data_IF_093766970426
#
_entry.id   IF_093766970426
#
_cell.length_a   1.000
_cell.length_b   1.000
_cell.length_c   1.000
_cell.angle_alpha   90.00
_cell.angle_beta   90.00
_cell.angle_gamma   90.00
#
_symmetry.space_group_name_H-M   'P 1'
#
loop_
_entity.id
_entity.type
_entity.pdbx_description
1 polymer ?
#
# COMPACT_ATOMS: atom_id res chain seq x y z
N UNK A 1 5.08 -15.14 -10.21
CA UNK A 1 6.20 -14.26 -10.72
C UNK A 1 5.09 -13.46 -11.71
N UNK A 2 6.13 -11.79 -11.14
CA UNK A 2 5.76 -10.34 -11.81
C UNK A 2 6.83 -9.61 -11.69
N UNK A 3 7.12 -10.35 -13.07
CA UNK A 3 8.91 -10.56 -13.60
C UNK A 3 9.12 -9.74 -13.93
N UNK A 4 8.98 -8.11 -14.03
CA UNK A 4 9.73 -6.97 -15.01
C UNK A 4 10.30 -6.03 -14.01
N UNK A 5 10.08 -5.87 -12.11
CA UNK A 5 10.29 -4.85 -11.65
C UNK A 5 10.99 -4.91 -10.41
N UNK A 6 11.90 -5.89 -10.63
CA UNK A 6 12.39 -6.48 -9.12
C UNK A 6 11.89 -6.46 -7.93
N UNK A 7 10.65 -6.48 -7.82
CA UNK A 7 9.91 -6.60 -6.71
C UNK A 7 9.98 -7.76 -5.45
N UNK A 8 10.25 -7.45 -4.88
CA UNK A 8 10.12 -8.77 -3.55
C UNK A 8 8.63 -9.92 -3.82
N UNK A 9 9.30 -10.75 -3.53
CA UNK A 9 7.86 -11.60 -3.18
C UNK A 9 6.74 -11.14 -2.77
N UNK A 10 5.35 -11.09 -3.20
CA UNK A 10 4.33 -10.63 -2.95
C UNK A 10 3.74 -10.89 -1.39
N UNK A 11 4.41 -11.99 -0.86
CA UNK A 11 3.97 -12.69 0.54
C UNK A 11 5.11 -11.60 1.38
N UNK A 12 6.33 -11.80 1.25
CA UNK A 12 7.42 -11.26 2.03
C UNK A 12 6.69 -9.68 2.44
N UNK A 13 5.95 -8.80 0.93
CA UNK A 13 5.47 -7.72 1.30
C UNK A 13 4.63 -7.49 2.00
N UNK A 14 3.52 -8.08 2.08
CA UNK A 14 2.16 -8.45 3.05
C UNK A 14 2.88 -8.52 4.41
N UNK A 15 3.81 -9.32 4.68
CA UNK A 15 3.78 -9.59 6.25
C UNK A 15 4.55 -8.10 7.01
N UNK A 16 5.90 -7.76 5.92
CA UNK A 16 6.30 -6.47 6.50
C UNK A 16 5.44 -4.81 6.26
N UNK A 17 4.78 -5.09 5.50
CA UNK A 17 3.82 -3.73 5.59
C UNK A 17 2.75 -4.16 7.24
N UNK A 18 2.43 -5.49 7.03
CA UNK A 18 1.32 -5.55 8.49
C UNK A 18 2.10 -5.32 9.55
N UNK A 19 3.35 -5.32 9.42
CA UNK A 19 4.00 -5.10 10.67
C UNK A 19 4.25 -3.71 10.73
N UNK A 20 4.74 -2.65 10.08
CA UNK A 20 4.72 -1.35 10.05
C UNK A 20 3.59 -0.48 10.10
N UNK A 21 2.09 -1.11 9.73
CA UNK A 21 1.04 -0.69 10.47
C UNK A 21 0.55 -1.20 11.62
N UNK A 22 0.85 -2.51 11.96
CA UNK A 22 0.81 -2.59 13.78
C UNK A 22 1.88 -2.12 14.50
N UNK A 23 2.93 -1.37 14.04
CA UNK A 23 3.87 -0.49 15.01
C UNK A 23 3.74 1.00 14.12
N UNK A 24 2.96 1.50 13.73
CA UNK A 24 2.52 2.99 13.87
C UNK A 24 3.02 4.02 15.10
N UNK A 25 2.87 2.85 16.08
CA UNK A 25 3.35 3.46 17.59
C UNK A 25 4.71 3.29 18.23
N UNK A 26 5.20 2.46 17.54
CA UNK A 26 6.45 1.60 17.90
C UNK A 26 8.03 2.64 17.47
N UNK A 27 8.97 2.55 18.81
CA UNK A 27 10.08 3.41 18.30
C UNK A 27 10.88 2.62 17.13
N UNK A 28 11.34 3.55 16.86
CA UNK A 28 12.00 2.80 15.14
C UNK A 28 13.85 1.80 15.36
N UNK A 29 13.88 1.91 16.26
CA UNK A 29 14.83 1.20 17.18
C UNK A 29 14.18 -0.42 17.33
N UNK A 30 13.22 -0.16 17.97
CA UNK A 30 12.67 -2.03 17.84
C UNK A 30 11.92 -2.81 16.21
N UNK A 31 11.61 -1.85 15.41
CA UNK A 31 11.56 -2.08 13.95
C UNK A 31 12.36 -2.84 13.31
N UNK A 32 13.61 -2.19 13.72
CA UNK A 32 14.97 -3.21 13.00
C UNK A 32 15.22 -4.46 13.67
N UNK A 33 15.12 -4.72 14.98
CA UNK A 33 15.64 -6.06 15.49
C UNK A 33 14.54 -7.55 14.88
N UNK A 34 13.52 -7.10 14.40
CA UNK A 34 12.25 -8.11 13.87
C UNK A 34 12.56 -8.73 12.21
N UNK A 35 13.05 -7.29 12.21
CA UNK A 35 12.99 -7.84 10.26
C UNK A 35 14.49 -7.86 9.55
N UNK A 36 14.59 -9.06 8.98
CA UNK A 36 15.66 -9.66 8.15
C UNK A 36 16.54 -8.63 7.24
N UNK A 37 18.07 -8.76 7.35
CA UNK A 37 18.53 -7.65 6.16
C UNK A 37 18.47 -7.14 4.88
N UNK A 38 18.11 -8.53 4.27
CA UNK A 38 17.94 -8.93 3.02
C UNK A 38 16.08 -7.82 2.87
N UNK A 39 15.44 -8.42 3.73
CA UNK A 39 13.93 -7.40 3.63
C UNK A 39 14.28 -5.92 3.87
N UNK A 40 15.36 -5.63 5.00
CA UNK A 40 15.68 -3.77 5.21
C UNK A 40 16.20 -3.32 3.79
N UNK A 41 16.78 -4.17 3.56
CA UNK A 41 18.10 -4.20 2.26
C UNK A 41 16.54 -3.27 0.88
N UNK A 42 15.47 -4.66 0.75
CA UNK A 42 14.98 -4.21 -0.03
C UNK A 42 14.04 -2.94 0.00
N UNK A 43 13.67 -2.76 1.53
CA UNK A 43 12.63 -1.26 2.11
C UNK A 43 13.16 -0.32 1.58
N UNK A 44 14.53 -0.20 1.93
CA UNK A 44 15.24 0.97 1.78
C UNK A 44 15.89 1.34 0.41
N UNK A 45 15.94 0.54 -0.54
CA UNK A 45 15.70 0.34 -2.03
C UNK A 45 14.71 1.27 -2.69
N UNK A 46 13.15 1.33 -2.06
CA UNK A 46 12.17 1.56 -2.52
C UNK A 46 11.53 3.12 -2.75
N UNK A 47 11.70 3.48 -3.71
CA UNK A 47 11.58 4.96 -4.08
C UNK A 47 10.65 5.96 -3.06
N UNK A 48 10.50 7.29 -2.38
CA UNK A 48 9.54 7.51 -1.58
C UNK A 48 8.92 8.37 -2.53
N UNK A 49 7.80 7.94 -2.87
CA UNK A 49 6.76 9.00 -3.54
C UNK A 49 5.49 9.61 -2.64
N UNK A 50 4.61 10.66 -3.43
CA UNK A 50 3.94 11.05 -2.50
C UNK A 50 2.48 10.32 -3.51
N UNK A 51 2.10 9.22 -2.16
CA UNK A 51 0.70 8.09 -2.64
C UNK A 51 -0.28 8.07 -1.83
N UNK A 52 -1.21 7.87 -2.24
CA UNK A 52 -2.84 7.77 -1.90
C UNK A 52 -2.60 6.33 -0.86
N UNK A 53 -2.49 6.50 0.61
CA UNK A 53 -1.91 5.28 1.14
C UNK A 53 -3.94 4.40 1.51
N UNK A 54 -5.22 4.92 1.26
CA UNK A 54 -6.70 4.29 0.84
C UNK A 54 -6.79 4.78 -0.54
N UNK A 55 -6.02 4.36 -2.01
CA UNK A 55 -6.48 4.12 -3.01
C UNK A 55 -7.07 3.06 -3.31
N UNK A 56 -8.49 2.53 -2.94
CA UNK A 56 -9.21 1.88 -3.44
C UNK A 56 -10.21 2.28 -4.16
N UNK A 57 -11.42 1.11 -4.90
CA UNK A 57 -12.46 1.33 -5.43
C UNK A 57 -13.80 2.46 -4.88
N UNK A 58 -13.35 2.49 -3.56
CA UNK A 58 -15.07 3.70 -3.31
C UNK A 58 -14.37 4.92 -3.04
N UNK A 59 -13.28 4.70 -3.40
CA UNK A 59 -12.29 6.49 -3.34
C UNK A 59 -12.10 7.16 -4.75
N UNK A 60 -12.45 6.25 -6.27
CA UNK A 60 -12.23 6.38 -7.33
C UNK A 60 -13.79 6.43 -7.71
N UNK A 61 -13.63 7.62 -8.41
CA UNK A 61 -15.15 7.87 -9.14
C UNK A 61 -14.99 7.44 -10.84
N UNK A 62 -15.86 6.58 -11.25
CA UNK A 62 -16.45 6.01 -12.34
C UNK A 62 -17.51 6.55 -13.00
N UNK A 63 -17.35 7.50 -14.45
CA UNK A 63 -18.77 7.95 -14.89
C UNK A 63 -18.36 7.67 -16.13
N UNK A 64 -19.27 7.17 -17.02
CA UNK A 64 -19.87 6.99 -19.04
C UNK A 64 -18.58 6.31 -19.09
N UNK A 65 -18.04 5.62 -18.67
CA UNK A 65 -16.88 4.41 -18.89
C UNK A 65 -15.51 5.29 -18.03
N UNK A 66 -15.24 6.49 -18.17
CA UNK A 66 -14.43 7.58 -18.09
C UNK A 66 -13.45 7.69 -16.36
N UNK A 67 -12.50 8.09 -16.29
CA UNK A 67 -12.33 8.05 -14.45
C UNK A 67 -12.63 9.82 -14.14
N UNK A 68 -12.90 10.31 -14.07
CA UNK A 68 -13.39 11.72 -13.49
C UNK A 68 -12.25 12.36 -12.42
N UNK A 69 -12.55 11.50 -11.41
CA UNK A 69 -11.57 11.97 -10.25
C UNK A 69 -11.37 10.69 -9.00
N UNK A 70 -10.27 11.28 -8.12
CA UNK A 70 -10.07 10.66 -7.55
C UNK A 70 -10.19 11.33 -6.09
N UNK A 71 -11.19 10.99 -5.28
CA UNK A 71 -11.47 11.47 -3.87
C UNK A 71 -10.28 11.02 -2.42
N UNK A 72 -10.18 11.71 -1.39
CA UNK A 72 -9.64 11.40 -0.17
C UNK A 72 -8.54 11.40 0.38
N UNK A 73 -7.80 12.64 -0.42
CA UNK A 73 -6.88 12.46 -0.35
C UNK A 73 -5.58 13.32 1.28
N UNK A 74 -7.12 12.97 2.14
CA UNK A 74 -6.44 14.30 3.45
C UNK A 74 -5.41 13.02 3.98
N UNK A 75 -5.42 12.05 3.67
CA UNK A 75 -3.74 11.04 4.41
C UNK A 75 -2.96 10.97 3.62
N UNK A 76 -3.24 11.80 2.15
CA UNK A 76 -1.84 11.51 1.25
C UNK A 76 -0.62 12.27 1.76
N UNK A 77 0.39 11.26 1.85
CA UNK A 77 2.13 12.00 2.19
C UNK A 77 3.11 10.93 1.58
N UNK A 78 4.34 11.54 1.68
CA UNK A 78 5.41 10.59 1.22
C UNK A 78 5.76 8.99 1.39
N UNK A 79 5.52 8.24 0.99
CA UNK A 79 5.44 7.19 1.51
C UNK A 79 6.46 5.84 0.24
N UNK A 80 6.85 5.19 0.97
CA UNK A 80 7.02 4.14 -0.76
C UNK A 80 6.02 3.80 -1.54
N UNK A 81 7.27 3.54 -2.77
CA UNK A 81 5.98 3.60 -3.99
C UNK A 81 5.20 2.53 -4.07
N UNK A 82 6.07 1.34 -2.76
CA UNK A 82 4.79 -0.17 -2.57
C UNK A 82 4.03 -0.11 -1.99
N UNK A 83 3.72 0.66 -0.94
CA UNK A 83 2.74 0.96 -0.30
C UNK A 83 1.40 1.69 -1.54
N UNK A 84 1.69 2.10 -2.38
CA UNK A 84 -0.02 2.25 -3.17
C UNK A 84 -0.11 0.99 -3.75
N UNK A 85 0.84 -0.26 -4.08
CA UNK A 85 0.33 -1.59 -4.69
C UNK A 85 -0.12 -2.49 -3.41
N UNK A 86 0.41 -2.13 -2.01
CA UNK A 86 -0.34 -2.89 -1.31
C UNK A 86 -2.07 -2.40 -1.29
N UNK A 87 -2.03 -1.42 -0.80
CA UNK A 87 -3.34 -0.34 -0.78
C UNK A 87 -4.36 -1.00 -1.53
N UNK A 88 -3.94 -1.04 -3.31
CA UNK A 88 -4.47 -1.49 -4.31
C UNK A 88 -4.94 -3.06 -4.43
N UNK A 89 -4.21 -3.92 -3.45
CA UNK A 89 -3.97 -5.06 -3.37
C UNK A 89 -5.25 -5.89 -2.25
N UNK A 90 -4.93 -4.97 -1.22
CA UNK A 90 -5.91 -5.42 0.21
C UNK A 90 -6.79 -5.30 0.03
N UNK A 91 -7.89 -6.39 -0.39
CA UNK A 91 -9.18 -6.20 -0.31
C UNK A 91 -9.72 -6.09 1.00
N UNK A 92 -10.29 -5.05 1.00
CA UNK A 92 -11.00 -4.30 2.43
C UNK A 92 -12.71 -4.29 1.50
N UNK A 93 -13.69 -4.31 2.79
CA UNK A 93 -15.25 -4.01 2.66
C UNK A 93 -14.86 -2.72 1.81
N UNK A 94 -15.59 -2.70 0.94
CA UNK A 94 -15.78 -1.81 -0.14
C UNK A 94 -15.00 -2.13 -1.58
N UNK A 95 -14.00 -2.72 -1.65
CA UNK A 95 -13.46 -3.41 -2.53
C UNK A 95 -13.91 -4.95 -3.48
N UNK A 96 -15.38 -4.93 -3.10
CA UNK A 96 -15.80 -5.75 -4.24
C UNK A 96 -17.31 -5.21 -4.21
N UNK A 97 -17.60 -4.13 -4.61
CA UNK A 97 -18.83 -3.65 -5.03
C UNK A 97 -19.79 -3.72 -4.62
N UNK A 98 -19.88 -4.32 -3.45
CA UNK A 98 -20.98 -4.65 -2.11
C UNK A 98 -21.68 -3.16 -2.06
N UNK A 99 -21.15 -2.12 -1.87
CA UNK A 99 -21.40 -1.12 -2.12
C UNK A 99 -22.09 -0.32 -3.05
N UNK A 100 -22.14 0.05 -4.17
CA UNK A 100 -22.47 -0.32 -5.04
C UNK A 100 -23.85 -0.89 -5.60
N UNK A 101 -24.48 -1.83 -4.83
CA UNK A 101 -25.84 -2.36 -4.48
C UNK A 101 -26.40 -1.80 -3.84
N UNK A 102 -26.64 -0.64 -3.22
CA UNK A 102 -27.67 0.22 -2.64
C UNK A 102 -27.99 1.53 -3.46
#
# INVERSE_FOLDING_TARGET
>A
STSDHDLPDPVHFLSLWAHCASHSNVEHAQMREEVDDATLTTMTADSIRYVHPDLRMYNIIVRDGHLPGIIDWEDSSWYPYSWQVDAMRWSRFGCNGLFLQY
#
